data_IF_020649975576
#
_entry.id   IF_020649975576
#
_cell.length_a   1.000
_cell.length_b   1.000
_cell.length_c   1.000
_cell.angle_alpha   90.00
_cell.angle_beta   90.00
_cell.angle_gamma   90.00
#
_symmetry.space_group_name_H-M   'P 1'
#
loop_
_entity.id
_entity.type
_entity.pdbx_description
1 polymer ?
#
# COMPACT_ATOMS: atom_id res chain seq x y z
N UNK A 1 -0.25 -22.79 -7.70
CA UNK A 1 -1.26 -22.39 -8.57
C UNK A 1 -0.96 -20.40 -8.20
N UNK A 2 -1.34 -20.00 -6.59
CA UNK A 2 -0.56 -18.71 -6.86
C UNK A 2 0.76 -18.21 -7.24
N UNK A 3 1.81 -19.62 -6.98
CA UNK A 3 3.30 -19.05 -7.62
C UNK A 3 3.23 -19.19 -8.90
N UNK A 4 2.36 -20.11 -9.45
CA UNK A 4 2.73 -20.05 -11.05
C UNK A 4 1.57 -18.69 -11.90
N UNK A 5 0.74 -18.52 -11.00
CA UNK A 5 0.37 -16.75 -11.74
C UNK A 5 1.30 -15.72 -11.68
N UNK A 6 2.19 -16.14 -10.47
CA UNK A 6 3.02 -14.55 -10.03
C UNK A 6 4.53 -15.01 -10.67
N UNK A 7 4.44 -16.14 -11.23
CA UNK A 7 5.62 -16.07 -12.55
C UNK A 7 5.67 -15.94 -14.01
N UNK A 8 4.06 -16.28 -14.06
CA UNK A 8 3.75 -15.82 -15.75
C UNK A 8 3.81 -14.18 -14.99
N UNK A 9 3.08 -13.64 -14.66
CA UNK A 9 3.38 -11.84 -14.21
C UNK A 9 4.62 -11.68 -14.35
N UNK A 10 5.50 -12.46 -13.73
CA UNK A 10 7.12 -11.45 -14.38
C UNK A 10 7.43 -12.01 -15.55
N UNK A 11 6.79 -13.23 -16.08
CA UNK A 11 7.46 -13.47 -17.40
C UNK A 11 6.25 -12.30 -18.39
N UNK A 12 5.66 -12.34 -18.39
CA UNK A 12 4.80 -10.94 -19.01
C UNK A 12 5.38 -9.50 -18.99
N UNK A 13 5.92 -8.95 -17.45
CA UNK A 13 6.64 -7.89 -17.52
C UNK A 13 7.96 -8.36 -18.32
N UNK A 14 8.54 -9.05 -18.03
CA UNK A 14 10.16 -9.61 -18.77
C UNK A 14 9.82 -9.05 -20.12
N UNK A 15 8.71 -10.27 -20.92
CA UNK A 15 8.40 -9.64 -22.43
C UNK A 15 8.24 -8.26 -22.82
N UNK A 16 8.10 -7.52 -21.92
CA UNK A 16 7.83 -6.22 -22.30
C UNK A 16 8.86 -5.06 -22.01
N UNK A 17 9.68 -5.71 -21.37
CA UNK A 17 11.13 -5.32 -20.76
C UNK A 17 10.51 -3.68 -19.89
N UNK A 18 9.74 -4.44 -18.64
CA UNK A 18 9.14 -3.56 -17.48
C UNK A 18 10.53 -4.22 -16.31
N UNK A 19 11.21 -4.80 -16.67
CA UNK A 19 11.71 -5.00 -15.86
C UNK A 19 12.82 -4.67 -15.40
N UNK A 20 13.77 -4.49 -16.48
CA UNK A 20 15.12 -3.94 -16.80
C UNK A 20 15.32 -2.68 -17.35
N UNK A 21 13.96 -2.61 -18.07
CA UNK A 21 14.04 -1.24 -18.76
C UNK A 21 12.53 -0.41 -18.30
N UNK A 22 12.27 -0.07 -16.60
CA UNK A 22 11.89 0.48 -16.12
C UNK A 22 12.48 0.97 -15.23
N UNK A 23 11.65 2.03 -14.50
CA UNK A 23 12.18 2.21 -12.74
C UNK A 23 11.49 1.85 -11.80
N UNK A 24 11.63 1.63 -11.02
CA UNK A 24 11.08 1.94 -9.23
C UNK A 24 9.77 2.64 -9.47
N UNK A 25 10.35 4.16 -9.75
CA UNK A 25 9.58 5.38 -9.72
C UNK A 25 8.68 5.33 -10.82
N UNK A 26 8.69 4.89 -11.45
CA UNK A 26 7.70 4.85 -12.82
C UNK A 26 6.75 3.71 -12.34
N UNK A 27 7.24 2.47 -12.11
CA UNK A 27 6.23 1.47 -11.60
C UNK A 27 5.47 2.09 -10.29
N UNK A 28 5.95 2.75 -9.20
CA UNK A 28 5.18 3.28 -8.38
C UNK A 28 4.20 4.03 -9.05
N UNK A 29 4.19 5.10 -9.90
CA UNK A 29 3.28 6.15 -10.49
C UNK A 29 2.39 5.23 -11.47
N UNK A 30 2.42 3.92 -11.85
CA UNK A 30 1.54 2.71 -12.06
C UNK A 30 0.78 2.75 -11.05
N UNK A 31 1.34 2.35 -10.15
CA UNK A 31 0.91 1.87 -8.59
C UNK A 31 -0.61 3.12 -8.19
N UNK A 32 -0.12 4.57 -8.17
CA UNK A 32 -0.67 5.41 -7.89
C UNK A 32 -2.05 5.50 -8.25
N UNK A 33 -1.74 5.02 -9.81
CA UNK A 33 -3.23 4.90 -10.28
C UNK A 33 -3.76 4.02 -10.47
N UNK A 34 -3.18 2.57 -10.20
CA UNK A 34 -4.41 1.28 -9.92
C UNK A 34 -4.57 1.76 -8.96
N UNK A 35 -4.44 2.32 -8.11
CA UNK A 35 -4.80 2.67 -6.23
C UNK A 35 -5.87 3.31 -6.51
N UNK A 36 -6.01 4.47 -7.37
CA UNK A 36 -7.03 5.41 -7.51
C UNK A 36 -8.35 4.91 -8.32
N UNK A 37 -8.17 4.00 -9.34
CA UNK A 37 -9.08 3.13 -9.64
C UNK A 37 -9.50 2.47 -8.80
N UNK A 38 -9.15 1.68 -7.79
CA UNK A 38 -9.19 0.62 -6.66
C UNK A 38 -10.15 2.36 -6.07
N UNK A 39 -9.60 2.72 -5.73
CA UNK A 39 -10.72 3.66 -4.91
C UNK A 39 -11.63 4.30 -5.32
N UNK A 40 -11.99 4.31 -6.89
CA UNK A 40 -13.05 5.12 -7.47
C UNK A 40 -14.14 3.98 -7.38
N UNK A 41 -13.42 2.61 -7.64
CA UNK A 41 -14.56 1.59 -7.37
C UNK A 41 -15.27 1.34 -6.52
N UNK A 42 -14.47 1.10 -5.29
CA UNK A 42 -15.22 0.99 -4.06
C UNK A 42 -16.00 1.65 -3.47
N UNK A 43 -15.66 3.66 -4.46
CA UNK A 43 -16.89 4.85 -3.91
C UNK A 43 -18.21 4.42 -4.44
N UNK A 44 -18.10 3.84 -5.83
CA UNK A 44 -19.08 3.39 -6.48
C UNK A 44 -19.67 1.99 -6.42
N UNK A 45 -19.32 1.60 -5.01
CA UNK A 45 -19.97 0.18 -5.11
C UNK A 45 -19.55 -0.52 -6.33
N UNK A 46 -18.32 -0.76 -6.79
CA UNK A 46 -18.52 -1.43 -8.57
C UNK A 46 -17.52 -2.74 -7.93
N UNK A 47 -17.27 -3.65 -8.68
CA UNK A 47 -16.39 -4.81 -8.80
C UNK A 47 -14.84 -4.25 -8.83
N UNK A 48 -14.22 -4.99 -7.58
CA UNK A 48 -12.80 -4.82 -7.36
C UNK A 48 -12.14 -5.56 -8.10
N UNK A 49 -12.50 -6.70 -8.36
CA UNK A 49 -11.70 -7.96 -8.51
C UNK A 49 -9.84 -7.74 -9.50
N UNK A 50 -10.74 -6.85 -10.90
CA UNK A 50 -9.13 -6.17 -11.55
C UNK A 50 -8.63 -4.85 -10.64
N UNK A 51 -9.31 -4.12 -10.06
CA UNK A 51 -8.01 -3.34 -9.53
C UNK A 51 -7.28 -3.84 -8.30
N UNK A 52 -7.46 -4.76 -7.60
CA UNK A 52 -7.02 -5.75 -6.56
C UNK A 52 -5.63 -6.74 -7.18
N UNK A 53 -6.06 -7.18 -8.64
CA UNK A 53 -5.17 -7.72 -9.39
C UNK A 53 -4.16 -6.81 -9.55
N UNK A 54 -4.41 -5.68 -10.47
CA UNK A 54 -3.74 -4.71 -11.30
C UNK A 54 -3.18 -4.28 -10.43
N UNK A 55 -3.27 -3.66 -9.13
CA UNK A 55 -2.34 -3.34 -7.79
C UNK A 55 -1.43 -4.81 -7.59
N UNK A 56 -1.64 -6.04 -7.53
CA UNK A 56 -0.44 -7.07 -7.56
C UNK A 56 0.19 -7.16 -8.42
N UNK A 57 0.04 -7.01 -9.88
CA UNK A 57 0.84 -7.40 -11.10
C UNK A 57 1.82 -5.88 -10.81
N UNK A 58 1.76 -4.61 -10.22
CA UNK A 58 2.70 -3.63 -10.65
C UNK A 58 3.48 -3.68 -9.46
N UNK A 59 3.40 -4.67 -7.83
CA UNK A 59 3.63 -4.66 -6.93
C UNK A 59 4.91 -5.97 -7.52
N UNK A 60 4.36 -6.87 -7.73
CA UNK A 60 5.48 -8.16 -8.29
C UNK A 60 6.41 -7.35 -9.40
N UNK A 61 5.92 -6.13 -10.31
CA UNK A 61 6.95 -6.02 -10.85
C UNK A 61 8.21 -5.17 -10.07
N UNK A 62 7.83 -4.38 -8.80
CA UNK A 62 8.61 -3.81 -8.44
C UNK A 62 9.33 -4.71 -7.27
N UNK A 63 8.64 -5.69 -6.93
CA UNK A 63 9.30 -6.76 -5.87
C UNK A 63 10.45 -7.52 -7.09
N UNK A 64 10.42 -8.23 -8.16
CA UNK A 64 11.20 -8.56 -8.72
C UNK A 64 12.45 -7.87 -9.38
N UNK A 65 12.47 -6.56 -9.79
CA UNK A 65 13.06 -5.29 -9.66
C UNK A 65 14.30 -5.03 -8.45
N UNK A 66 13.55 -5.90 -7.17
CA UNK A 66 14.35 -5.70 -6.65
C UNK A 66 15.14 -6.92 -5.68
N UNK A 67 14.86 -7.88 -6.97
CA UNK A 67 15.46 -9.02 -6.41
C UNK A 67 14.21 -9.74 -5.28
N UNK A 68 13.95 -9.59 -4.77
CA UNK A 68 12.37 -9.92 -4.39
C UNK A 68 11.52 -10.83 -4.61
N UNK A 69 10.49 -11.70 -4.00
CA UNK A 69 8.90 -12.37 -4.07
C UNK A 69 8.47 -11.79 -3.47
N UNK A 70 7.16 -11.69 -3.93
CA UNK A 70 5.87 -11.31 -2.70
C UNK A 70 6.12 -12.20 -1.62
N UNK A 71 6.35 -13.59 -2.01
CA UNK A 71 6.30 -14.45 -0.22
C UNK A 71 6.92 -14.10 0.21
N UNK A 72 8.51 -13.39 0.02
CA UNK A 72 9.14 -12.60 0.76
C UNK A 72 8.70 -11.70 1.66
N UNK A 73 8.57 -10.89 0.52
CA UNK A 73 7.65 -9.54 1.36
C UNK A 73 6.46 -9.90 2.33
N UNK A 74 5.64 -10.26 1.42
CA UNK A 74 4.41 -11.20 2.30
C UNK A 74 4.78 -11.63 3.80
N UNK A 75 5.64 -12.66 3.41
CA UNK A 75 6.36 -13.17 4.78
C UNK A 75 6.85 -12.25 5.73
N UNK A 76 7.97 -11.17 5.14
CA UNK A 76 8.31 -10.14 6.70
C UNK A 76 7.43 -9.26 6.57
N UNK A 77 6.05 -9.05 6.25
CA UNK A 77 5.38 -8.13 6.75
C UNK A 77 4.25 -9.07 7.75
N UNK A 78 4.19 -10.46 7.17
CA UNK A 78 2.98 -10.87 8.58
C UNK A 78 3.75 -11.35 9.62
N UNK A 79 5.08 -11.88 9.53
CA UNK A 79 6.27 -11.80 11.17
C UNK A 79 5.84 -10.49 11.46
N UNK A 80 5.75 -9.54 10.94
CA UNK A 80 5.72 -7.77 11.83
C UNK A 80 4.46 -8.39 12.73
N UNK A 81 3.45 -8.33 11.50
CA UNK A 81 2.30 -8.42 12.23
C UNK A 81 1.47 -8.93 13.25
N UNK A 82 1.80 -10.73 13.34
CA UNK A 82 0.85 -11.68 13.47
C UNK A 82 0.99 -11.48 15.10
N UNK A 83 1.84 -10.89 15.65
CA UNK A 83 1.60 -11.08 17.29
C UNK A 83 1.24 -9.22 17.65
N UNK A 84 0.75 -8.71 16.50
CA UNK A 84 0.67 -7.09 16.95
C UNK A 84 -1.13 -7.28 18.17
N UNK A 85 -1.05 -6.53 18.52
CA UNK A 85 -2.27 -6.07 19.57
C UNK A 85 -2.69 -4.85 18.98
N UNK A 86 -3.86 -4.80 19.07
CA UNK A 86 -4.60 -3.32 19.01
C UNK A 86 -6.48 -3.44 18.85
N UNK A 87 -6.79 -2.39 18.39
CA UNK A 87 -8.21 -2.57 18.50
C UNK A 87 -8.74 -1.93 17.22
N UNK A 88 -9.94 -2.18 16.83
CA UNK A 88 -10.42 -1.55 15.55
C UNK A 88 -10.74 -0.25 15.96
N UNK A 89 -10.94 0.63 15.38
CA UNK A 89 -11.14 2.05 15.53
C UNK A 89 -11.85 2.64 13.77
N UNK A 90 -13.05 2.86 13.66
CA UNK A 90 -13.49 3.07 12.35
C UNK A 90 -13.30 2.25 11.50
N UNK A 91 -13.40 1.15 11.59
CA UNK A 91 -13.15 0.33 10.71
C UNK A 91 -11.69 -0.49 10.55
N UNK A 92 -10.28 0.44 10.87
CA UNK A 92 -9.12 0.52 10.70
C UNK A 92 -8.69 -0.56 12.25
N UNK A 93 -7.88 -1.52 12.04
CA UNK A 93 -6.89 -1.80 13.01
C UNK A 93 -5.91 -1.08 13.44
N UNK A 94 -6.02 -0.37 14.87
CA UNK A 94 -5.08 0.74 15.33
C UNK A 94 -4.29 -0.05 16.48
N UNK A 95 -3.37 -0.65 16.76
CA UNK A 95 -1.85 -1.16 16.85
C UNK A 95 -1.72 -0.59 18.29
N UNK A 96 -1.73 -1.81 19.35
CA UNK A 96 -1.88 -1.28 20.63
C UNK A 96 -0.41 -0.55 20.99
N UNK A 97 -0.26 0.44 21.59
CA UNK A 97 1.24 1.05 22.24
C UNK A 97 1.07 0.48 23.17
N UNK A 98 2.63 -0.26 23.36
CA UNK A 98 2.71 -0.40 24.78
C UNK A 98 4.18 0.92 25.27
N UNK A 99 3.52 1.19 26.04
CA UNK A 99 4.02 2.54 27.19
C UNK A 99 5.46 2.16 27.42
N UNK A 100 6.83 2.39 27.11
CA UNK A 100 7.84 2.14 27.21
C UNK A 100 7.96 3.39 26.84
N UNK A 101 9.49 3.87 27.87
CA UNK A 101 10.05 4.76 27.12
C UNK A 101 10.75 5.10 25.40
N UNK A 102 10.96 4.11 25.67
CA UNK A 102 11.92 3.89 23.90
C UNK A 102 10.25 3.83 22.88
N UNK A 103 9.29 3.52 23.02
CA UNK A 103 7.94 3.44 22.67
C UNK A 103 7.51 4.80 22.35
N UNK A 104 7.34 5.70 23.88
CA UNK A 104 7.22 6.72 23.33
C UNK A 104 8.19 7.87 22.81
N UNK A 105 9.10 7.77 22.96
CA UNK A 105 10.23 8.30 21.89
C UNK A 105 10.00 8.38 20.49
N UNK A 106 9.87 7.01 20.33
CA UNK A 106 9.79 6.45 18.90
C UNK A 106 8.31 7.17 18.33
N UNK A 107 7.29 7.23 18.98
CA UNK A 107 6.07 7.52 18.82
C UNK A 107 6.66 9.17 18.25
N UNK A 108 6.96 9.95 19.42
CA UNK A 108 7.74 11.28 19.34
C UNK A 108 7.96 12.08 18.38
N UNK A 109 9.39 11.02 17.98
CA UNK A 109 10.09 11.20 16.67
C UNK A 109 9.24 11.15 15.57
N UNK A 110 8.10 10.12 15.38
CA UNK A 110 7.26 9.81 14.25
C UNK A 110 6.33 11.17 14.06
N UNK A 111 6.07 11.77 15.33
CA UNK A 111 5.14 12.71 15.18
C UNK A 111 5.19 13.82 14.84
N UNK A 112 6.64 14.49 15.80
CA UNK A 112 7.52 15.62 15.35
C UNK A 112 8.35 15.16 14.09
N UNK A 113 8.84 14.23 13.63
CA UNK A 113 9.75 13.88 12.49
C UNK A 113 8.85 14.14 11.22
N UNK A 114 7.88 13.34 11.49
CA UNK A 114 7.03 13.47 10.16
C UNK A 114 6.06 14.72 10.33
N UNK A 115 5.84 15.35 11.19
CA UNK A 115 4.66 16.53 11.17
C UNK A 115 3.66 16.18 11.47
N UNK A 116 3.86 14.82 12.36
CA UNK A 116 2.47 14.12 12.34
C UNK A 116 1.83 13.46 13.86
N UNK A 117 0.86 14.09 14.13
CA UNK A 117 0.72 13.71 15.64
C UNK A 117 -0.82 12.62 15.26
N UNK A 118 -0.86 11.58 15.76
CA UNK A 118 -2.45 10.68 16.19
C UNK A 118 -3.18 11.31 15.16
N UNK A 119 -3.40 12.49 15.42
CA UNK A 119 -4.58 13.56 15.16
C UNK A 119 -4.35 13.11 13.36
N UNK A 120 -2.94 14.25 12.99
CA UNK A 120 -2.44 14.58 11.91
C UNK A 120 -2.49 13.05 11.27
N UNK A 121 -2.15 12.06 11.37
CA UNK A 121 -2.46 10.68 10.96
C UNK A 121 -3.85 10.72 10.20
N UNK A 122 -4.70 10.58 11.28
CA UNK A 122 -6.21 10.37 11.07
C UNK A 122 -6.55 11.64 9.79
N UNK A 123 -5.71 12.63 10.18
CA UNK A 123 -6.20 13.84 9.00
C UNK A 123 -5.51 13.93 7.64
N UNK A 124 -4.57 13.26 7.95
CA UNK A 124 -3.97 12.60 6.38
C UNK A 124 -4.68 11.68 6.05
N UNK A 125 -5.33 10.34 6.32
CA UNK A 125 -6.03 9.57 5.93
C UNK A 125 -7.23 10.61 5.17
N UNK A 126 -7.74 11.42 6.63
CA UNK A 126 -8.95 11.82 5.77
C UNK A 126 -8.81 13.23 4.29
N UNK A 127 -7.38 13.49 4.71
CA UNK A 127 -7.52 14.01 3.77
C UNK A 127 -6.72 13.34 2.29
N UNK A 128 -7.04 12.27 2.34
CA UNK A 128 -6.52 11.43 1.11
C UNK A 128 -7.79 11.30 0.50
N UNK A 129 -8.66 10.45 1.99
CA UNK A 129 -10.07 10.29 1.04
C UNK A 129 -10.67 11.93 0.79
N UNK A 130 -10.70 12.67 1.60
CA UNK A 130 -11.11 14.23 0.90
C UNK A 130 -10.70 14.54 -0.72
N UNK A 131 -9.00 14.36 -0.78
CA UNK A 131 -8.45 14.48 -2.33
C UNK A 131 -9.17 13.62 -3.30
N UNK A 132 -9.62 12.89 -2.85
CA UNK A 132 -9.82 11.45 -3.67
C UNK A 132 -11.21 11.77 -4.07
N UNK A 133 -12.25 12.39 -3.24
CA UNK A 133 -13.72 12.50 -3.12
C UNK A 133 -13.33 13.95 -4.30
N UNK A 134 -12.39 14.73 -3.72
CA UNK A 134 -12.31 15.75 -4.56
C UNK A 134 -12.03 15.48 -6.39
N UNK A 135 -11.15 14.76 -6.37
CA UNK A 135 -11.37 14.65 -7.86
C UNK A 135 -12.34 13.68 -8.59
N UNK A 136 -12.63 13.03 -7.54
CA UNK A 136 -13.89 12.67 -7.84
C UNK A 136 -14.97 13.39 -8.72
N UNK A 137 -14.88 14.38 -7.69
CA UNK A 137 -16.17 15.85 -8.24
C UNK A 137 -15.64 16.86 -9.36
N UNK A 138 -14.58 16.20 -9.97
CA UNK A 138 -14.06 17.20 -10.97
C UNK A 138 -13.37 18.09 -10.80
N UNK A 139 -12.39 18.25 -9.88
CA UNK A 139 -11.90 19.15 -9.31
C UNK A 139 -10.44 18.57 -9.39
N UNK A 140 -10.25 18.25 -9.68
CA UNK A 140 -8.46 17.78 -10.30
C UNK A 140 -7.29 18.21 -9.52
#
# INVERSE_FOLDING_TARGET
MIETLINKTIQWHRDRNLIDGSTDAAQHTKLVEEVKELETNILLSQPVVDDIGDCLVVLINIAERNGLSLFDCLSHAYEDIKDRKGKMIDGVFVKERVLSSSDDEYLEGFRVGSGETLEELTSYEKGLRAGLLHKQGGKS
#
